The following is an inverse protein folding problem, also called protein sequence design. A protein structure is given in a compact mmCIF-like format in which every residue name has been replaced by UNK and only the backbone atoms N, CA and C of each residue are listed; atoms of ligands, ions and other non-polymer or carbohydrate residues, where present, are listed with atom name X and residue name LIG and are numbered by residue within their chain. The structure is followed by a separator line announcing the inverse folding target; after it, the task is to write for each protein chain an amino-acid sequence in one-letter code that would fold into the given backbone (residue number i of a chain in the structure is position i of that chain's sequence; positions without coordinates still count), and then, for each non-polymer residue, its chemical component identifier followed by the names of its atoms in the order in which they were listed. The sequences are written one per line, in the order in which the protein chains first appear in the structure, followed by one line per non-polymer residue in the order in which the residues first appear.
data_IF_283478551520
#
_entry.id   IF_283478551520
#
_cell.length_a   1.000
_cell.length_b   1.000
_cell.length_c   1.000
_cell.angle_alpha   90.00
_cell.angle_beta   90.00
_cell.angle_gamma   90.00
#
_symmetry.space_group_name_H-M   'P 1'
#
loop_
_entity.id
_entity.type
_entity.pdbx_description
1 polymer ?
#
# COMPACT_ATOMS: atom_id res chain seq x y z
N UNK A 1 -9.71 0.93 -0.27
CA UNK A 1 -8.85 -0.55 -0.87
C UNK A 1 -7.58 0.11 -0.94
N UNK A 2 -6.58 -0.94 -0.36
CA UNK A 2 -4.90 -0.42 -0.05
C UNK A 2 -4.46 -1.17 -1.58
N UNK A 3 -3.75 -1.27 -2.47
CA UNK A 3 -2.75 -1.42 -3.45
C UNK A 3 -1.69 -1.33 -3.55
N UNK A 4 -0.57 -1.85 -3.53
CA UNK A 4 0.69 -1.95 -3.58
C UNK A 4 1.36 -2.62 -4.40
N UNK A 5 2.42 -2.03 -5.67
CA UNK A 5 2.76 -2.55 -6.55
C UNK A 5 4.68 -1.73 -6.05
N UNK A 6 5.50 -2.88 -6.97
CA UNK A 6 6.53 -2.63 -7.17
C UNK A 6 7.14 -1.60 -8.37
N UNK A 7 8.75 -1.67 -8.56
CA UNK A 7 8.77 -0.14 -9.45
C UNK A 7 8.77 -0.68 -10.67
N UNK A 8 8.66 -1.90 -10.85
CA UNK A 8 7.82 -2.31 -12.24
C UNK A 8 6.61 -2.43 -12.60
N UNK A 9 5.89 -1.85 -11.64
CA UNK A 9 4.03 -1.52 -11.42
C UNK A 9 3.34 -3.15 -11.50
N UNK A 10 4.27 -4.57 -10.75
CA UNK A 10 3.89 -5.65 -10.91
C UNK A 10 2.84 -5.24 -9.31
N UNK A 11 1.57 -5.95 -9.20
CA UNK A 11 1.00 -6.04 -8.04
C UNK A 11 1.00 -6.92 -7.11
N UNK A 12 1.65 -6.33 -5.68
CA UNK A 12 2.26 -7.33 -4.68
C UNK A 12 0.94 -7.76 -3.82
N UNK A 13 0.56 -6.51 -3.59
CA UNK A 13 -0.98 -6.13 -2.33
C UNK A 13 -1.58 -5.57 -2.79
N UNK A 14 -3.37 -6.57 -2.65
CA UNK A 14 -4.07 -5.49 -2.70
C UNK A 14 -5.05 -6.13 -1.42
N UNK A 15 -5.25 -4.91 -0.57
CA UNK A 15 -5.88 -5.19 0.65
C UNK A 15 -7.42 -4.69 0.89
N UNK A 16 -8.86 -5.05 1.32
CA UNK A 16 -9.94 -4.08 1.69
C UNK A 16 -9.56 -3.71 3.20
N UNK A 17 -9.51 -2.14 3.61
CA UNK A 17 -9.12 -1.92 5.13
C UNK A 17 -10.60 -1.51 5.77
N UNK A 18 -11.23 -1.85 6.49
CA UNK A 18 -12.15 -1.17 7.38
C UNK A 18 -11.81 -0.18 8.23
N UNK A 19 -12.45 1.14 7.83
CA UNK A 19 -11.38 2.66 8.46
C UNK A 19 -12.87 3.08 8.62
N UNK A 20 -12.80 4.03 9.83
CA UNK A 20 -13.66 5.15 10.06
C UNK A 20 -12.50 6.50 9.90
N UNK A 21 -13.74 7.85 10.26
CA UNK A 21 -13.64 8.96 10.02
C UNK A 21 -12.34 9.39 10.59
N UNK A 22 -11.25 9.74 10.23
CA UNK A 22 -10.09 10.24 11.54
C UNK A 22 -8.72 9.68 10.76
N UNK A 23 -7.72 9.81 11.37
CA UNK A 23 -6.59 8.65 11.24
C UNK A 23 -6.76 7.38 11.79
N UNK A 24 -6.53 6.49 10.31
CA UNK A 24 -6.27 5.36 10.39
C UNK A 24 -4.62 5.00 10.38
N UNK A 25 -4.23 3.74 10.98
CA UNK A 25 -2.81 3.26 10.97
C UNK A 25 -2.82 1.33 10.51
N UNK A 26 -2.60 0.78 9.19
CA UNK A 26 -2.43 -0.10 9.14
C UNK A 26 -1.02 -0.33 9.18
N UNK A 27 -0.19 -1.59 9.41
CA UNK A 27 1.36 -1.98 9.63
C UNK A 27 1.40 -3.09 8.18
N UNK A 28 2.37 -2.79 7.43
CA UNK A 28 2.97 -3.64 6.34
C UNK A 28 4.00 -4.32 6.50
N UNK A 29 4.22 -5.91 6.56
CA UNK A 29 5.61 -6.19 6.79
C UNK A 29 6.44 -6.31 5.25
N UNK A 30 8.14 -6.71 5.32
CA UNK A 30 8.33 -6.77 4.58
C UNK A 30 8.07 -8.18 3.68
N UNK A 31 7.68 -9.08 4.87
CA UNK A 31 7.44 -10.76 3.94
C UNK A 31 6.09 -10.53 3.59
N UNK A 32 4.89 -9.69 3.93
CA UNK A 32 3.92 -9.80 3.24
C UNK A 32 4.07 -8.90 1.97
N UNK A 33 4.66 -8.19 1.28
CA UNK A 33 5.31 -7.61 -0.12
C UNK A 33 5.91 -8.36 -0.29
N UNK A 34 6.27 -9.34 0.43
CA UNK A 34 7.55 -9.95 -0.44
C UNK A 34 8.92 -9.20 -1.43
N UNK A 35 9.23 -7.97 -1.17
CA UNK A 35 9.92 -7.26 -1.81
C UNK A 35 10.52 -6.60 -1.30
N UNK A 36 11.67 -5.86 -1.48
CA UNK A 36 12.04 -4.90 -0.78
C UNK A 36 12.77 -3.67 -1.97
N UNK A 37 12.88 -2.66 -1.72
CA UNK A 37 13.54 -1.49 -2.33
C UNK A 37 12.04 -0.54 -2.65
N UNK A 38 11.81 0.50 -3.71
CA UNK A 38 11.56 1.43 -3.75
C UNK A 38 10.19 0.75 -4.49
N UNK A 39 8.64 0.66 -4.12
CA UNK A 39 7.51 0.61 -4.10
C UNK A 39 6.27 1.43 -4.08
N UNK A 40 4.98 1.64 -4.57
CA UNK A 40 3.91 2.72 -4.73
C UNK A 40 2.75 1.94 -4.22
N UNK A 41 2.20 2.58 -3.04
CA UNK A 41 1.20 2.02 -2.74
C UNK A 41 -0.65 3.42 -3.14
N UNK A 42 -1.51 2.56 -3.54
CA UNK A 42 -2.23 3.58 -4.13
C UNK A 42 -3.82 3.21 -3.13
N UNK A 43 -4.16 4.43 -2.27
CA UNK A 43 -5.31 4.05 -1.33
C UNK A 43 -6.29 4.86 -1.88
N UNK A 44 -7.53 3.76 -2.12
CA UNK A 44 -9.14 4.51 -2.67
C UNK A 44 -9.99 4.32 -1.34
N UNK A 45 -10.56 5.74 -1.40
CA UNK A 45 -11.55 5.50 -0.37
C UNK A 45 -13.29 6.40 -0.85
N UNK A 46 -14.12 5.67 -1.35
CA UNK A 46 -15.41 6.29 -2.32
C UNK A 46 -14.53 7.26 -3.31
N UNK A 47 -14.98 8.13 -3.24
CA UNK A 47 -14.39 9.11 -4.72
C UNK A 47 -12.72 9.66 -4.26
N UNK A 48 -12.25 9.13 -3.12
CA UNK A 48 -10.42 9.70 -2.77
C UNK A 48 -9.79 8.81 -3.68
N UNK A 49 -9.00 9.40 -4.33
CA UNK A 49 -7.83 8.15 -4.63
C UNK A 49 -6.32 8.97 -4.31
N UNK A 50 -5.37 8.55 -3.71
CA UNK A 50 -4.30 8.86 -3.45
C UNK A 50 -3.27 7.67 -3.67
N UNK A 51 -2.09 8.07 -4.28
CA UNK A 51 -0.59 6.93 -4.82
C UNK A 51 0.53 8.04 -3.57
N UNK A 52 1.03 6.97 -3.66
CA UNK A 52 2.58 7.69 -3.07
C UNK A 52 3.31 6.65 -2.84
N UNK A 53 4.67 6.91 -2.75
CA UNK A 53 5.85 5.63 -2.64
C UNK A 53 6.34 5.37 -0.94
N UNK A 54 7.03 4.48 -1.16
CA UNK A 54 7.79 4.23 0.17
C UNK A 54 9.04 2.92 0.01
N UNK A 55 10.03 3.41 0.82
CA UNK A 55 11.26 2.86 0.93
C UNK A 55 11.22 1.54 1.59
N UNK A 56 11.44 0.19 1.05
CA UNK A 56 11.33 -0.86 2.04
C UNK A 56 12.56 -1.69 2.02
N UNK A 57 13.42 -1.84 3.28
CA UNK A 57 14.67 -2.09 3.76
C UNK A 57 14.55 -3.27 4.51
N UNK A 58 15.64 -4.43 3.84
CA UNK A 58 15.87 -5.27 4.77
C UNK A 58 16.44 -5.46 6.18
#
# INVERSE_FOLDING_TARGET
TLTVQDAAGRLLLTRKLEATAGRNQVTLTAAELGAAGVLTYTLTAGDFTATRKMVVVR
#
